data_IF_961590041209
#
_entry.id   IF_961590041209
#
_cell.length_a   1.000
_cell.length_b   1.000
_cell.length_c   1.000
_cell.angle_alpha   90.00
_cell.angle_beta   90.00
_cell.angle_gamma   90.00
#
_symmetry.space_group_name_H-M   'P 1'
#
loop_
_entity.id
_entity.type
_entity.pdbx_description
1 polymer ?
#
# COMPACT_ATOMS: atom_id res chain seq x y z
N UNK A 1 -15.64 14.11 11.26
CA UNK A 1 -14.75 13.79 12.63
C UNK A 1 -14.18 14.95 13.45
N UNK A 2 -14.20 15.53 14.38
CA UNK A 2 -13.39 16.22 14.53
C UNK A 2 -12.54 15.95 16.23
N UNK A 3 -10.73 16.34 16.12
CA UNK A 3 -10.37 15.94 16.86
C UNK A 3 -9.54 16.73 17.10
N UNK A 4 -9.16 17.09 18.77
CA UNK A 4 -7.61 18.01 19.13
C UNK A 4 -6.49 17.22 20.29
N UNK A 5 -5.74 17.55 19.54
CA UNK A 5 -4.20 17.31 19.91
C UNK A 5 -3.32 18.65 20.36
N UNK A 6 -2.52 18.56 21.30
CA UNK A 6 -1.70 19.87 22.37
C UNK A 6 -0.08 19.17 21.93
N UNK A 7 0.68 20.56 21.56
CA UNK A 7 1.46 20.14 21.51
C UNK A 7 2.49 21.44 21.87
N UNK A 8 3.93 20.60 22.42
CA UNK A 8 4.99 21.54 23.11
C UNK A 8 5.71 22.18 21.76
N UNK A 9 6.69 22.52 22.58
CA UNK A 9 7.40 24.09 21.41
C UNK A 9 8.42 23.35 20.35
N UNK A 10 8.91 21.99 20.86
CA UNK A 10 9.59 21.22 20.32
C UNK A 10 8.94 20.37 19.08
N UNK A 11 8.05 20.06 19.17
CA UNK A 11 7.20 18.93 18.31
C UNK A 11 6.79 19.90 16.91
N UNK A 12 6.30 20.96 17.32
CA UNK A 12 5.57 21.86 16.02
C UNK A 12 6.38 22.02 14.91
N UNK A 13 7.49 21.69 15.03
CA UNK A 13 8.47 21.87 14.01
C UNK A 13 8.13 20.86 13.23
N UNK A 14 8.40 19.23 13.40
CA UNK A 14 7.90 18.41 12.57
C UNK A 14 6.48 18.59 11.94
N UNK A 15 5.89 18.64 12.80
CA UNK A 15 4.48 19.01 12.33
C UNK A 15 3.54 19.95 11.35
N UNK A 16 4.91 20.81 11.73
CA UNK A 16 4.76 22.19 10.30
C UNK A 16 5.17 21.55 9.54
N UNK A 17 6.24 20.40 9.26
CA UNK A 17 6.10 19.71 7.77
C UNK A 17 5.47 19.25 7.46
N UNK A 18 4.94 18.18 7.98
CA UNK A 18 3.68 17.61 7.77
C UNK A 18 2.34 18.46 7.34
N UNK A 19 1.80 19.57 8.16
CA UNK A 19 0.74 20.23 7.79
C UNK A 19 1.31 21.01 6.16
N UNK A 20 2.66 21.85 6.43
CA UNK A 20 2.80 22.72 5.03
C UNK A 20 3.47 21.78 3.81
N UNK A 21 3.28 20.65 4.34
CA UNK A 21 3.93 19.96 2.94
C UNK A 21 5.30 20.28 2.69
N UNK A 22 5.78 20.48 3.55
CA UNK A 22 7.39 20.25 3.30
C UNK A 22 8.61 19.54 2.60
N UNK A 23 7.89 18.24 2.35
CA UNK A 23 8.64 17.42 2.22
C UNK A 23 7.89 16.53 0.99
N UNK A 24 8.60 15.76 0.21
CA UNK A 24 8.12 14.90 -0.52
C UNK A 24 7.89 13.43 -0.21
N UNK A 25 9.14 13.20 0.64
CA UNK A 25 8.95 12.19 1.46
C UNK A 25 8.51 11.80 2.94
N UNK A 26 7.50 10.86 3.18
CA UNK A 26 6.46 10.91 4.17
C UNK A 26 6.18 9.69 4.70
N UNK A 27 6.42 9.72 5.73
CA UNK A 27 6.30 8.24 6.52
C UNK A 27 4.68 7.84 6.66
N UNK A 28 3.57 8.89 6.36
CA UNK A 28 2.33 8.11 5.76
C UNK A 28 2.26 7.86 4.59
N UNK A 29 2.03 6.59 4.24
CA UNK A 29 1.90 5.87 3.03
C UNK A 29 0.55 6.37 1.77
N UNK A 30 -0.42 6.50 2.60
CA UNK A 30 -1.76 7.48 2.08
C UNK A 30 -1.79 8.43 1.69
N UNK A 31 -0.32 9.43 1.85
CA UNK A 31 -0.01 10.75 1.10
C UNK A 31 0.30 10.06 0.01
N UNK A 32 -0.68 11.25 -1.52
CA UNK A 32 -0.57 11.01 -2.84
C UNK A 32 0.07 12.03 -3.11
N UNK A 33 1.49 12.60 -3.29
CA UNK A 33 2.16 14.28 -4.06
C UNK A 33 1.70 13.92 -5.04
N UNK A 34 1.11 13.33 -5.71
CA UNK A 34 0.89 14.01 -7.38
C UNK A 34 -0.44 15.66 -7.02
N UNK A 35 -1.56 14.69 -5.77
CA UNK A 35 -2.55 15.23 -5.16
C UNK A 35 -2.35 16.65 -4.16
N UNK A 36 -0.76 16.89 -3.56
CA UNK A 36 -0.71 17.69 -2.83
C UNK A 36 -1.03 19.10 -3.40
N UNK A 37 -1.22 19.24 -4.96
CA UNK A 37 -0.95 20.99 -5.53
C UNK A 37 -2.86 20.90 -4.72
N UNK A 38 -3.52 20.29 -4.53
CA UNK A 38 -4.64 20.10 -4.46
C UNK A 38 -5.01 20.89 -2.92
N UNK A 39 -3.86 20.63 -2.21
CA UNK A 39 -3.85 21.15 -0.76
C UNK A 39 -4.33 22.71 -0.94
N UNK A 40 -4.57 23.44 0.54
CA UNK A 40 -4.97 24.93 0.88
C UNK A 40 -4.92 25.15 1.94
N UNK A 41 -4.25 26.83 2.74
CA UNK A 41 -4.12 27.19 3.48
C UNK A 41 -5.14 27.91 3.33
N UNK A 42 -6.11 28.02 4.61
CA UNK A 42 -6.96 29.13 4.95
C UNK A 42 -7.07 30.29 5.96
N UNK A 43 -5.51 29.63 6.48
CA UNK A 43 -4.75 31.04 6.70
C UNK A 43 -4.26 32.06 6.34
N UNK A 44 -4.24 32.81 5.67
CA UNK A 44 -4.26 34.04 4.79
C UNK A 44 -3.36 34.52 5.60
N UNK A 45 -2.52 34.48 6.43
CA UNK A 45 -1.61 35.75 6.86
C UNK A 45 -0.17 35.37 6.26
N UNK A 46 0.67 36.50 6.73
CA UNK A 46 2.14 36.23 6.28
C UNK A 46 3.00 35.13 6.82
N UNK A 47 4.38 34.79 6.33
CA UNK A 47 4.95 33.39 7.18
C UNK A 47 4.21 32.23 6.87
N UNK A 48 5.15 31.09 7.33
CA UNK A 48 4.60 30.30 7.48
C UNK A 48 4.77 30.07 9.04
N UNK A 49 4.14 28.65 9.12
CA UNK A 49 3.50 28.17 10.70
C UNK A 49 4.42 28.28 11.95
N UNK A 50 5.53 28.33 11.57
CA UNK A 50 6.70 28.41 12.67
C UNK A 50 7.06 29.84 13.42
N UNK A 51 7.66 30.50 11.76
CA UNK A 51 7.18 31.93 11.78
C UNK A 51 6.61 32.72 12.33
N UNK A 52 4.90 32.52 12.37
CA UNK A 52 3.94 32.76 12.99
C UNK A 52 3.78 32.30 14.44
N UNK A 53 4.23 31.29 14.66
CA UNK A 53 4.41 30.93 16.27
C UNK A 53 4.90 31.55 17.02
N UNK A 54 6.55 31.78 16.17
CA UNK A 54 7.64 32.80 16.84
C UNK A 54 7.45 34.18 17.25
N UNK A 55 6.39 34.71 16.52
CA UNK A 55 5.96 35.84 16.35
C UNK A 55 4.95 36.04 17.51
N UNK A 56 3.97 35.08 17.41
CA UNK A 56 3.08 35.50 18.65
C UNK A 56 3.44 35.27 20.04
N UNK A 57 4.53 33.99 20.08
CA UNK A 57 5.13 33.70 21.23
C UNK A 57 6.34 34.93 22.01
N UNK A 58 6.47 36.18 20.89
CA UNK A 58 7.26 37.06 21.26
C UNK A 58 5.88 38.03 21.74
N UNK A 59 5.09 37.90 21.68
CA UNK A 59 3.85 39.25 21.90
C UNK A 59 3.45 39.10 23.39
N UNK A 60 3.07 37.42 23.50
CA UNK A 60 2.08 36.63 24.64
C UNK A 60 3.16 35.75 25.88
N UNK A 61 2.90 36.10 27.10
CA UNK A 61 3.69 35.38 28.19
C UNK A 61 3.22 34.20 27.85
N UNK A 62 4.91 33.26 27.73
CA UNK A 62 4.77 32.02 27.87
C UNK A 62 5.62 31.43 28.74
N UNK A 63 5.54 30.53 29.49
CA UNK A 63 6.05 29.89 31.28
C UNK A 63 7.76 29.16 30.33
N UNK A 64 8.70 29.54 30.85
CA UNK A 64 9.92 28.71 30.71
C UNK A 64 9.61 27.49 31.14
N UNK A 65 8.89 26.68 30.54
CA UNK A 65 8.93 25.39 30.51
C UNK A 65 9.00 24.17 29.05
N UNK A 66 9.67 23.18 29.01
CA UNK A 66 9.55 22.18 27.95
C UNK A 66 8.49 21.84 27.63
N UNK A 67 7.56 21.78 28.79
CA UNK A 67 6.19 20.96 28.46
C UNK A 67 4.97 21.87 28.29
N UNK A 68 5.41 23.27 28.32
CA UNK A 68 4.03 24.29 28.10
C UNK A 68 4.04 24.10 26.72
N UNK A 69 2.33 23.59 26.26
CA UNK A 69 1.67 23.18 25.46
C UNK A 69 1.49 24.58 24.62
N UNK A 70 2.07 25.05 23.86
CA UNK A 70 2.18 26.35 22.49
C UNK A 70 1.53 26.14 21.95
N UNK A 71 1.20 24.80 21.09
CA UNK A 71 0.00 24.90 20.28
C UNK A 71 -0.81 23.91 20.43
N UNK A 72 -2.29 24.05 19.94
CA UNK A 72 -3.49 22.67 19.78
C UNK A 72 -3.24 22.60 18.25
N UNK A 73 -3.84 21.59 17.92
CA UNK A 73 -4.30 21.54 16.54
C UNK A 73 -5.78 20.55 16.65
N UNK A 74 -6.40 21.11 15.60
CA UNK A 74 -8.22 20.61 15.41
C UNK A 74 -7.76 19.82 14.53
N UNK A 75 -7.86 18.20 13.87
CA UNK A 75 -8.40 17.84 12.88
C UNK A 75 -9.40 17.21 12.53
N UNK A 76 -10.23 18.27 11.63
CA UNK A 76 -11.04 18.56 11.07
C UNK A 76 -11.67 17.59 9.89
N UNK A 77 -12.45 16.15 9.69
CA UNK A 77 -12.32 15.48 8.73
C UNK A 77 -14.01 16.14 7.88
N UNK A 78 -13.96 16.11 6.62
CA UNK A 78 -15.09 15.93 5.72
C UNK A 78 -15.85 14.98 6.03
N UNK A 79 -17.41 15.44 6.37
CA UNK A 79 -18.55 14.59 6.82
C UNK A 79 -18.89 13.58 5.59
N UNK A 80 -18.92 12.42 5.54
CA UNK A 80 -19.56 11.22 4.65
C UNK A 80 -20.31 11.93 3.77
N UNK A 81 -21.62 12.51 4.76
CA UNK A 81 -22.72 13.05 3.62
C UNK A 81 -22.15 14.50 2.73
N UNK A 82 -21.16 14.62 2.75
CA UNK A 82 -20.82 16.12 2.17
C UNK A 82 -19.39 15.25 0.92
N UNK A 83 -19.45 14.20 1.13
CA UNK A 83 -18.26 13.45 0.17
C UNK A 83 -18.16 14.20 -1.07
N UNK A 84 -19.88 13.74 -1.48
CA UNK A 84 -20.25 13.71 -3.12
C UNK A 84 -20.78 14.95 -3.54
N UNK A 85 -20.73 16.54 -2.48
CA UNK A 85 -20.68 17.40 -2.72
C UNK A 85 -19.80 18.71 -3.91
N UNK A 86 -19.67 19.13 -4.81
CA UNK A 86 -19.07 19.80 -5.35
C UNK A 86 -17.89 20.31 -4.32
N UNK A 87 -16.50 20.53 -5.41
CA UNK A 87 -15.47 20.95 -4.46
C UNK A 87 -15.99 22.34 -3.81
N UNK A 88 -16.51 23.15 -4.21
CA UNK A 88 -16.63 24.56 -3.43
C UNK A 88 -17.72 24.35 -2.74
N UNK A 89 -18.25 23.49 -2.37
CA UNK A 89 -18.77 23.03 -1.30
C UNK A 89 -18.71 22.42 -0.05
N UNK A 90 -17.28 21.57 -0.60
CA UNK A 90 -15.97 20.93 0.83
C UNK A 90 -15.32 22.05 1.19
N UNK A 91 -15.20 22.82 -0.03
CA UNK A 91 -14.51 23.85 0.68
C UNK A 91 -14.97 25.25 1.23
N UNK A 92 -16.45 25.74 1.19
CA UNK A 92 -17.61 26.26 1.70
C UNK A 92 -17.74 25.85 3.04
N UNK A 93 -17.52 24.30 3.23
CA UNK A 93 -17.97 23.73 4.72
C UNK A 93 -16.15 23.84 5.53
N UNK A 94 -15.04 23.75 4.92
CA UNK A 94 -14.14 23.87 5.71
C UNK A 94 -13.28 25.52 6.14
N UNK A 95 -13.78 26.59 4.67
CA UNK A 95 -13.91 27.88 5.41
C UNK A 95 -15.09 28.53 6.50
N UNK A 96 -16.29 27.97 6.68
CA UNK A 96 -17.02 27.78 7.45
C UNK A 96 -16.53 27.49 9.37
N UNK A 97 -15.62 25.94 9.11
CA UNK A 97 -15.12 25.37 9.94
C UNK A 97 -14.09 26.24 10.53
N UNK A 98 -13.34 26.37 9.68
CA UNK A 98 -12.31 27.35 10.13
C UNK A 98 -12.84 28.47 10.87
N UNK A 99 -13.91 29.66 10.14
CA UNK A 99 -14.63 30.87 10.49
C UNK A 99 -14.76 30.47 12.05
N UNK A 100 -15.54 29.35 12.40
CA UNK A 100 -15.78 28.65 14.00
C UNK A 100 -14.87 28.70 14.68
N UNK A 101 -13.77 28.19 14.25
CA UNK A 101 -12.49 27.63 14.96
C UNK A 101 -11.54 28.93 15.52
N UNK A 102 -11.68 30.18 14.48
CA UNK A 102 -10.57 31.08 14.94
C UNK A 102 -11.32 32.14 15.71
N UNK A 103 -13.06 32.43 15.42
CA UNK A 103 -13.46 32.55 16.63
C UNK A 103 -13.80 32.45 18.24
N UNK A 104 -13.72 30.87 17.47
CA UNK A 104 -13.74 30.25 19.40
C UNK A 104 -12.25 30.49 20.01
N UNK A 105 -10.84 30.36 19.34
CA UNK A 105 -9.80 30.13 20.05
C UNK A 105 -8.89 31.22 19.74
N UNK A 106 -9.83 32.66 19.91
CA UNK A 106 -9.21 34.21 19.87
C UNK A 106 -8.95 34.89 18.96
N UNK A 107 -9.48 34.58 17.95
CA UNK A 107 -9.41 35.24 16.33
C UNK A 107 -8.12 34.52 15.43
N UNK A 108 -7.85 35.10 14.09
CA UNK A 108 -6.94 35.14 13.60
C UNK A 108 -5.59 34.99 13.49
N UNK A 109 -5.76 36.03 14.88
CA UNK A 109 -4.26 36.27 15.42
C UNK A 109 -3.88 35.45 16.04
N UNK A 110 -4.35 34.24 16.59
CA UNK A 110 -3.48 32.68 17.41
C UNK A 110 -3.70 31.76 16.54
N UNK A 111 -4.38 31.80 15.68
CA UNK A 111 -3.95 31.16 14.45
C UNK A 111 -3.04 30.95 13.92
N UNK A 112 -2.23 29.45 13.65
CA UNK A 112 -0.70 29.17 13.16
C UNK A 112 -1.15 28.80 11.76
N UNK A 113 -2.27 27.86 11.34
CA UNK A 113 -2.39 26.43 10.29
C UNK A 113 -3.54 26.37 9.83
N UNK A 114 -3.82 26.73 8.78
CA UNK A 114 -5.37 25.71 8.25
C UNK A 114 -5.47 25.18 7.48
N UNK A 115 -4.37 24.27 6.91
CA UNK A 115 -4.29 23.47 5.62
C UNK A 115 -5.26 22.42 6.05
N UNK A 116 -6.04 22.32 4.75
CA UNK A 116 -6.82 21.58 3.98
C UNK A 116 -6.16 20.45 3.11
N UNK A 117 -5.95 19.60 3.87
CA UNK A 117 -5.07 18.08 2.99
C UNK A 117 -5.99 17.01 2.19
N UNK A 118 -6.23 17.63 0.72
CA UNK A 118 -6.88 16.44 -0.05
C UNK A 118 -6.42 15.46 -0.75
N UNK A 119 -4.69 15.12 -0.18
CA UNK A 119 -4.01 14.27 -1.10
C UNK A 119 -4.05 12.99 -0.05
N UNK A 120 -4.72 12.84 1.00
CA UNK A 120 -4.70 11.56 1.65
C UNK A 120 -6.38 10.95 1.47
N UNK A 121 -6.56 9.93 2.49
CA UNK A 121 -7.87 9.09 2.01
C UNK A 121 -9.35 9.83 1.89
N UNK A 122 -8.89 10.79 3.24
CA UNK A 122 -10.02 11.91 3.36
C UNK A 122 -10.16 13.55 3.37
N UNK A 123 -10.71 13.94 2.91
CA UNK A 123 -10.30 15.78 2.84
C UNK A 123 -10.73 16.19 4.11
N UNK A 124 -9.73 16.80 4.99
CA UNK A 124 -9.50 17.34 6.07
C UNK A 124 -8.63 18.08 6.49
N UNK A 125 -9.05 18.97 7.69
CA UNK A 125 -8.22 20.21 7.88
C UNK A 125 -7.13 20.03 9.07
N UNK A 126 -6.27 20.62 8.84
CA UNK A 126 -5.29 20.63 10.20
C UNK A 126 -5.58 21.84 10.75
N UNK A 127 -6.36 22.38 11.93
CA UNK A 127 -6.10 23.72 12.15
C UNK A 127 -5.62 24.07 13.56
N UNK A 128 -4.40 24.75 13.44
CA UNK A 128 -3.19 24.98 14.16
C UNK A 128 -3.65 26.48 14.92
N UNK A 129 -3.30 26.26 16.19
CA UNK A 129 -4.05 27.27 17.03
C UNK A 129 -3.13 27.38 17.97
N UNK A 130 -2.39 28.77 18.29
CA UNK A 130 -1.88 29.05 20.01
C UNK A 130 -3.22 29.49 21.25
N UNK A 131 -2.83 28.36 22.08
CA UNK A 131 -3.79 28.67 23.21
C UNK A 131 -3.74 29.89 24.20
N UNK A 132 -4.07 31.48 23.30
CA UNK A 132 -4.09 32.14 24.42
C UNK A 132 -5.30 32.71 25.11
N UNK A 133 -4.90 33.21 26.56
CA UNK A 133 -5.80 34.01 27.37
C UNK A 133 -5.45 34.94 28.18
N UNK A 134 -6.50 36.05 28.48
CA UNK A 134 -5.64 36.83 29.52
C UNK A 134 -5.83 36.54 30.72
N UNK A 135 -4.70 37.19 31.54
CA UNK A 135 -4.39 36.77 32.80
C UNK A 135 -4.79 37.71 33.85
N UNK A 136 -6.20 37.80 33.89
CA UNK A 136 -6.74 38.83 34.94
C UNK A 136 -5.73 39.58 36.04
N UNK A 137 -4.74 38.88 36.63
CA UNK A 137 -4.21 38.69 37.64
C UNK A 137 -2.73 39.59 37.46
N UNK A 138 -2.06 39.40 36.26
CA UNK A 138 -1.41 39.93 35.61
C UNK A 138 -1.00 40.85 34.53
N UNK A 139 -2.51 41.00 34.07
CA UNK A 139 -3.46 42.11 33.12
C UNK A 139 -1.92 41.81 31.68
N UNK A 140 -2.30 40.35 31.48
CA UNK A 140 -1.36 40.17 30.13
C UNK A 140 -2.36 39.27 29.72
N UNK A 141 -1.82 39.15 27.92
CA UNK A 141 -1.86 37.76 27.18
C UNK A 141 -0.60 36.53 28.07
N UNK A 142 -1.58 35.25 28.17
CA UNK A 142 -0.41 34.29 27.87
C UNK A 142 -0.93 33.08 27.69
N UNK A 143 0.10 32.19 27.30
CA UNK A 143 -0.04 30.77 26.71
C UNK A 143 -0.69 29.78 28.04
N UNK A 144 -2.04 29.37 27.80
CA UNK A 144 -2.39 28.10 28.33
C UNK A 144 -3.51 27.07 27.72
N UNK A 145 -2.97 26.01 27.67
CA UNK A 145 -3.69 25.32 26.72
C UNK A 145 -4.69 24.32 28.20
N UNK A 146 -4.77 24.53 28.94
CA UNK A 146 -5.50 24.34 29.86
C UNK A 146 -6.37 24.56 30.30
N UNK A 147 -6.38 26.48 30.01
CA UNK A 147 -7.83 27.31 30.41
C UNK A 147 -8.55 27.96 29.19
N UNK A 148 -7.97 27.46 28.05
CA UNK A 148 -8.55 27.41 26.50
C UNK A 148 -9.40 26.12 26.50
N UNK A 149 -8.72 24.90 26.29
CA UNK A 149 -9.33 23.73 25.76
C UNK A 149 -9.66 22.93 27.24
N UNK A 150 -10.61 23.78 27.88
CA UNK A 150 -11.03 23.16 29.00
C UNK A 150 -12.06 21.84 28.99
N UNK A 151 -12.43 21.57 30.14
CA UNK A 151 -13.31 20.08 29.74
C UNK A 151 -14.77 20.24 29.13
N UNK A 152 -15.35 21.52 29.71
CA UNK A 152 -16.69 22.09 29.45
C UNK A 152 -16.61 22.36 27.82
N UNK A 153 -15.35 23.12 27.40
CA UNK A 153 -15.30 23.27 26.18
C UNK A 153 -14.93 22.47 24.67
N UNK A 154 -14.51 21.36 25.38
CA UNK A 154 -14.27 20.12 24.81
C UNK A 154 -15.99 19.32 24.24
N UNK A 155 -16.38 19.08 25.98
CA UNK A 155 -17.32 18.60 25.58
C UNK A 155 -18.38 19.23 24.97
N UNK A 156 -18.61 20.28 24.55
CA UNK A 156 -19.36 21.31 24.07
C UNK A 156 -19.01 21.64 22.76
N UNK A 157 -17.89 21.14 22.25
CA UNK A 157 -17.60 21.30 21.13
C UNK A 157 -17.87 20.88 19.48
N UNK A 158 -18.28 19.73 19.69
CA UNK A 158 -18.93 19.24 18.33
C UNK A 158 -20.50 19.87 18.46
N UNK A 159 -20.98 19.71 19.31
CA UNK A 159 -22.53 20.04 19.49
C UNK A 159 -22.48 21.97 18.54
N UNK A 160 -21.66 22.33 19.51
CA UNK A 160 -21.64 24.13 19.11
C UNK A 160 -21.08 24.12 17.24
N UNK A 161 -20.17 23.46 16.92
CA UNK A 161 -19.84 23.07 15.50
C UNK A 161 -20.83 23.03 14.60
N UNK A 162 -21.87 21.84 15.16
CA UNK A 162 -22.68 21.40 14.70
C UNK A 162 -23.84 22.33 14.30
N UNK A 163 -24.35 23.29 15.05
CA UNK A 163 -25.16 24.19 15.41
C UNK A 163 -25.54 25.45 14.33
N UNK A 164 -23.59 25.29 14.61
CA UNK A 164 -22.89 26.39 13.91
C UNK A 164 -23.47 26.31 12.31
N UNK A 165 -22.79 25.16 11.88
CA UNK A 165 -22.45 24.90 10.25
C UNK A 165 -24.20 24.90 9.67
N UNK A 166 -24.78 23.88 10.56
CA UNK A 166 -26.41 24.36 10.05
C UNK A 166 -27.21 25.46 9.99
N UNK A 167 -26.49 26.24 10.60
CA UNK A 167 -27.13 27.78 10.37
C UNK A 167 -26.76 28.12 9.19
N UNK A 168 -25.13 28.39 8.73
CA UNK A 168 -24.24 28.93 8.24
C UNK A 168 -24.18 28.42 6.72
N UNK A 169 -24.12 27.10 6.55
CA UNK A 169 -24.48 26.37 5.13
C UNK A 169 -25.65 25.45 5.59
N UNK A 170 -27.01 25.55 5.35
CA UNK A 170 -27.84 24.51 5.49
C UNK A 170 -28.25 24.40 3.81
N UNK A 171 -27.79 24.50 2.62
CA UNK A 171 -27.65 24.62 1.52
C UNK A 171 -27.25 22.96 1.25
N UNK A 172 -25.88 22.85 1.67
CA UNK A 172 -25.18 21.69 1.89
C UNK A 172 -25.33 20.55 3.81
N UNK A 173 -25.16 21.22 4.23
CA UNK A 173 -24.92 20.75 5.73
C UNK A 173 -26.16 20.60 6.41
N UNK A 174 -26.93 19.33 5.88
CA UNK A 174 -27.99 19.27 6.52
C UNK A 174 -28.25 17.59 7.79
N UNK A 175 -27.35 16.96 7.47
CA UNK A 175 -27.65 15.68 8.36
C UNK A 175 -26.94 16.51 9.66
N UNK A 176 -25.97 16.76 9.55
CA UNK A 176 -24.99 17.63 10.87
C UNK A 176 -23.81 16.43 11.30
N UNK A 177 -22.95 16.61 12.08
CA UNK A 177 -21.69 15.92 12.60
C UNK A 177 -21.96 14.54 13.93
N UNK A 178 -23.43 14.86 14.38
CA UNK A 178 -23.83 14.05 15.38
C UNK A 178 -24.99 12.85 14.78
N UNK A 179 -24.39 12.31 13.63
CA UNK A 179 -25.30 11.25 13.16
C UNK A 179 -25.10 9.90 13.85
N UNK A 180 -25.67 9.87 14.84
CA UNK A 180 -25.71 8.47 15.85
C UNK A 180 -24.23 7.80 16.03
N UNK A 181 -23.68 8.02 15.72
CA UNK A 181 -21.84 7.81 15.03
C UNK A 181 -21.11 8.27 15.89
N UNK A 182 -21.41 9.23 16.51
CA UNK A 182 -20.31 10.59 17.36
C UNK A 182 -20.98 10.90 18.39
N UNK A 183 -22.16 10.34 18.66
CA UNK A 183 -22.90 10.32 20.22
C UNK A 183 -21.97 9.91 21.39
N UNK A 184 -21.18 10.40 22.07
CA UNK A 184 -20.86 9.92 23.60
C UNK A 184 -21.81 9.07 23.96
N UNK A 185 -21.65 7.91 24.48
CA UNK A 185 -22.19 6.70 25.08
C UNK A 185 -22.96 7.24 26.43
N UNK A 186 -24.18 8.03 26.33
CA UNK A 186 -24.77 8.33 27.21
C UNK A 186 -25.51 7.81 28.24
N UNK A 187 -25.92 5.83 27.33
CA UNK A 187 -26.62 5.22 28.34
C UNK A 187 -26.37 4.16 28.29
N UNK A 188 -27.00 2.89 29.00
CA UNK A 188 -25.75 1.68 28.75
C UNK A 188 -26.95 0.87 27.78
N UNK A 189 -28.46 1.45 26.86
CA UNK A 189 -28.97 1.20 25.66
C UNK A 189 -28.60 1.28 24.96
N UNK A 190 -27.82 2.52 24.47
CA UNK A 190 -26.58 2.63 23.77
C UNK A 190 -25.39 1.88 23.37
N UNK A 191 -24.93 1.99 24.62
CA UNK A 191 -23.88 0.33 24.29
C UNK A 191 -24.32 -0.76 23.83
N UNK A 192 -25.35 -1.13 24.39
CA UNK A 192 -25.78 -2.15 23.72
C UNK A 192 -25.93 -2.33 22.58
N UNK A 193 -26.15 -1.42 21.89
CA UNK A 193 -26.99 -1.31 20.54
C UNK A 193 -25.42 -1.69 19.62
N UNK A 194 -24.65 -0.44 19.88
CA UNK A 194 -23.04 -0.44 19.40
C UNK A 194 -22.50 -1.84 19.45
N UNK A 195 -22.47 -2.53 20.83
CA UNK A 195 -21.89 -3.85 20.65
C UNK A 195 -22.72 -4.91 20.06
N UNK A 196 -24.02 -4.68 19.85
CA UNK A 196 -24.71 -5.38 18.77
C UNK A 196 -24.23 -5.58 17.44
N UNK A 197 -23.90 -4.26 17.16
CA UNK A 197 -23.43 -3.81 15.75
C UNK A 197 -22.24 -3.90 15.46
N UNK A 198 -21.38 -3.91 16.29
CA UNK A 198 -19.78 -4.31 16.28
C UNK A 198 -19.49 -6.11 15.91
N UNK A 199 -20.86 -6.63 17.33
CA UNK A 199 -20.32 -7.96 16.78
C UNK A 199 -21.24 -8.67 15.22
N UNK A 200 -22.46 -7.86 14.91
CA UNK A 200 -22.72 -7.93 13.60
C UNK A 200 -21.56 -7.84 12.33
N UNK A 201 -20.79 -6.71 12.58
CA UNK A 201 -19.78 -6.34 11.87
C UNK A 201 -18.91 -7.35 11.67
N UNK A 202 -18.08 -7.42 13.17
CA UNK A 202 -17.41 -8.79 13.47
C UNK A 202 -17.53 -10.04 12.92
N UNK A 203 -19.20 -10.64 12.97
CA UNK A 203 -19.66 -11.97 12.54
C UNK A 203 -19.37 -11.85 10.46
N UNK A 204 -19.71 -10.41 10.22
CA UNK A 204 -20.19 -10.21 8.37
C UNK A 204 -18.10 -10.45 8.04
N UNK A 205 -17.33 -9.60 8.98
CA UNK A 205 -15.69 -10.24 8.39
C UNK A 205 -15.23 -11.30 8.45
N UNK A 206 -15.57 -12.14 9.75
CA UNK A 206 -15.20 -13.50 9.73
C UNK A 206 -15.98 -14.84 8.22
N UNK A 207 -17.06 -14.25 8.25
CA UNK A 207 -17.51 -14.99 7.17
C UNK A 207 -16.91 -14.52 5.77
N UNK A 208 -16.58 -12.95 5.38
CA UNK A 208 -15.81 -12.80 4.78
C UNK A 208 -14.18 -13.64 4.88
N UNK A 209 -13.78 -13.14 5.75
CA UNK A 209 -12.32 -14.16 5.92
C UNK A 209 -12.40 -15.45 5.63
N UNK A 210 -13.51 -16.60 6.39
CA UNK A 210 -13.32 -17.47 5.71
C UNK A 210 -14.01 -18.04 3.85
N UNK A 211 -14.49 -16.70 3.35
CA UNK A 211 -15.14 -16.67 1.87
C UNK A 211 -13.24 -16.84 1.36
N UNK A 212 -12.63 -15.75 2.09
CA UNK A 212 -11.00 -15.92 1.14
C UNK A 212 -9.58 -17.38 1.72
N UNK A 213 -10.28 -17.78 2.89
CA UNK A 213 -9.31 -19.35 3.46
C UNK A 213 -10.19 -19.79 2.34
N UNK A 214 -11.05 -20.02 2.11
CA UNK A 214 -11.60 -21.48 1.12
C UNK A 214 -11.71 -21.40 -0.75
N UNK A 215 -11.11 -20.01 -0.70
CA UNK A 215 -11.07 -19.48 -2.12
C UNK A 215 -9.26 -19.97 -2.34
N UNK A 216 -8.22 -19.72 -1.32
CA UNK A 216 -7.11 -20.18 -1.31
C UNK A 216 -6.66 -21.55 -0.75
N UNK A 217 -7.26 -21.93 -0.17
CA UNK A 217 -7.41 -23.86 0.05
C UNK A 217 -7.46 -24.14 -1.46
N UNK A 218 -8.67 -23.85 -2.24
CA UNK A 218 -9.07 -24.01 -3.54
C UNK A 218 -7.85 -24.22 -4.51
N UNK A 219 -7.42 -22.92 -4.66
CA UNK A 219 -6.18 -22.68 -5.42
C UNK A 219 -5.08 -24.02 -4.86
N UNK A 220 -4.77 -23.57 -3.81
CA UNK A 220 -3.59 -24.68 -3.61
C UNK A 220 -3.92 -26.04 -3.90
N UNK A 221 -5.09 -27.13 -3.51
CA UNK A 221 -5.43 -28.08 -3.98
C UNK A 221 -5.44 -27.97 -5.68
N UNK A 222 -6.00 -26.89 -6.21
CA UNK A 222 -5.83 -26.85 -7.90
C UNK A 222 -4.04 -27.21 -8.37
N UNK A 223 -3.52 -26.42 -7.47
CA UNK A 223 -1.72 -26.39 -7.98
C UNK A 223 -1.27 -27.47 -7.61
N UNK A 224 -1.44 -28.09 -6.58
CA UNK A 224 -1.18 -29.34 -6.09
C UNK A 224 -1.35 -30.75 -7.22
N UNK A 225 -2.62 -30.19 -7.60
CA UNK A 225 -2.98 -31.55 -8.75
C UNK A 225 -2.61 -31.28 -9.66
N UNK A 226 -2.20 -30.07 -10.73
CA UNK A 226 -1.41 -29.81 -11.68
C UNK A 226 0.09 -29.91 -11.08
N UNK A 227 0.67 -30.03 -9.90
CA UNK A 227 2.03 -30.25 -9.84
C UNK A 227 2.39 -31.37 -9.65
N UNK A 228 1.29 -32.46 -9.48
CA UNK A 228 1.38 -33.83 -9.37
C UNK A 228 0.67 -35.08 -11.05
N UNK A 229 0.84 -34.07 -11.54
CA UNK A 229 0.12 -34.23 -13.08
C UNK A 229 1.74 -34.33 -14.16
N UNK A 230 2.23 -32.92 -13.95
CA UNK A 230 3.48 -32.86 -13.99
C UNK A 230 4.77 -33.20 -14.29
N UNK A 231 4.67 -33.76 -12.44
CA UNK A 231 5.53 -34.63 -12.01
C UNK A 231 5.57 -36.25 -12.65
N UNK A 232 4.23 -36.57 -12.58
CA UNK A 232 3.97 -37.73 -12.94
C UNK A 232 4.47 -37.59 -15.00
N UNK A 233 4.24 -37.07 -15.74
CA UNK A 233 4.57 -36.71 -17.20
C UNK A 233 5.77 -36.53 -17.22
N UNK A 234 6.39 -35.80 -16.31
CA UNK A 234 8.29 -35.79 -16.51
C UNK A 234 8.49 -37.33 -15.79
N UNK A 235 8.10 -38.12 -15.08
CA UNK A 235 8.99 -39.09 -14.78
C UNK A 235 8.83 -40.55 -15.47
N UNK A 236 7.32 -40.29 -16.39
CA UNK A 236 7.08 -40.95 -17.62
C UNK A 236 8.23 -40.28 -18.33
N UNK A 237 8.43 -39.91 -18.84
CA UNK A 237 9.48 -39.10 -20.31
C UNK A 237 10.56 -39.71 -19.54
N UNK A 238 11.14 -39.63 -18.41
CA UNK A 238 12.12 -40.30 -17.72
C UNK A 238 12.67 -41.44 -18.09
N UNK A 239 12.08 -41.95 -17.70
CA UNK A 239 11.90 -43.79 -17.77
C UNK A 239 11.84 -43.96 -19.16
N UNK A 240 11.26 -43.21 -20.26
CA UNK A 240 11.44 -43.77 -21.22
C UNK A 240 12.35 -43.67 -21.87
N UNK A 241 13.44 -42.70 -21.83
CA UNK A 241 14.78 -42.22 -22.00
C UNK A 241 15.69 -43.24 -22.21
N UNK A 242 16.70 -43.67 -23.13
CA UNK A 242 17.46 -44.97 -22.51
C UNK A 242 18.89 -43.81 -21.80
N UNK A 243 19.30 -44.65 -20.39
CA UNK A 243 20.35 -44.22 -20.12
C UNK A 243 21.75 -44.30 -21.06
N UNK A 244 21.63 -45.13 -22.08
CA UNK A 244 22.09 -45.47 -22.97
C UNK A 244 22.03 -45.71 -24.91
N UNK A 245 22.23 -45.34 -25.29
CA UNK A 245 21.69 -45.36 -26.93
C UNK A 245 22.52 -46.39 -27.60
N UNK A 246 22.33 -47.19 -28.01
CA UNK A 246 22.36 -48.85 -28.71
C UNK A 246 22.05 -48.38 -30.32
N UNK A 247 22.94 -48.41 -31.51
CA UNK A 247 22.45 -48.17 -33.00
C UNK A 247 22.33 -49.65 -33.48
N UNK A 248 21.22 -50.41 -33.39
CA UNK A 248 21.29 -51.02 -34.46
C UNK A 248 21.50 -51.03 -35.59
N UNK A 249 22.93 -51.54 -36.36
CA UNK A 249 23.06 -51.53 -37.52
C UNK A 249 22.95 -52.93 -38.36
N UNK A 250 22.48 -52.91 -39.73
CA UNK A 250 22.17 -53.62 -40.30
C UNK A 250 23.45 -54.63 -41.22
N UNK A 251 24.69 -53.70 -41.05
CA UNK A 251 26.07 -53.71 -41.65
C UNK A 251 26.54 -52.52 -42.35
N UNK A 252 27.27 -52.74 -43.07
CA UNK A 252 28.35 -51.65 -43.91
C UNK A 252 27.63 -51.53 -45.42
N UNK A 253 27.67 -50.35 -45.89
CA UNK A 253 27.26 -50.12 -47.38
C UNK A 253 28.26 -50.47 -47.93
N UNK A 254 28.60 -51.51 -49.02
CA UNK A 254 29.10 -51.93 -50.15
C UNK A 254 29.29 -51.03 -51.55
N UNK A 255 30.11 -50.24 -51.80
CA UNK A 255 29.90 -50.17 -53.32
C UNK A 255 31.19 -51.17 -54.23
N UNK A 256 30.09 -51.39 -55.35
CA UNK A 256 31.10 -52.11 -56.31
C UNK A 256 31.13 -51.22 -57.04
N UNK A 257 32.59 -51.40 -57.74
CA UNK A 257 32.88 -50.88 -59.11
C UNK A 257 33.10 -51.55 -59.71
N UNK A 258 33.22 -51.06 -61.00
CA UNK A 258 33.65 -52.34 -62.30
C UNK A 258 35.19 -51.79 -62.88
N UNK A 259 36.23 -52.30 -62.36
CA UNK A 259 37.52 -51.44 -62.59
C UNK A 259 38.16 -52.30 -63.73
N UNK A 260 38.94 -51.80 -64.84
CA UNK A 260 38.98 -51.98 -65.87
C UNK A 260 40.68 -52.40 -65.33
N UNK A 261 41.11 -54.19 -65.80
CA UNK A 261 41.87 -54.67 -65.66
C UNK A 261 42.93 -55.22 -66.80
N UNK A 262 42.45 -54.89 -68.03
CA UNK A 262 42.71 -54.66 -69.81
C UNK A 262 41.91 -54.60 -70.49
N UNK A 263 43.13 -54.98 -72.15
CA UNK A 263 41.79 -54.28 -73.20
C UNK A 263 40.65 -54.50 -73.19
N UNK A 264 40.33 -56.65 -72.43
CA UNK A 264 38.83 -56.89 -72.93
C UNK A 264 38.34 -57.65 -71.68
N UNK A 265 39.42 -56.85 -69.90
CA UNK A 265 39.36 -57.15 -68.61
C UNK A 265 38.69 -56.44 -67.86
N UNK A 266 37.79 -56.99 -67.32
CA UNK A 266 37.37 -55.76 -66.12
C UNK A 266 36.73 -57.06 -64.51
N UNK A 267 37.18 -56.31 -63.70
CA UNK A 267 37.18 -57.05 -62.53
C UNK A 267 36.37 -56.14 -61.70
N UNK A 268 35.37 -56.83 -60.74
CA UNK A 268 34.06 -56.59 -59.95
C UNK A 268 35.09 -56.26 -58.44
N UNK A 269 35.18 -55.50 -58.01
CA UNK A 269 35.79 -54.83 -56.87
C UNK A 269 34.72 -54.03 -55.87
N UNK A 270 34.71 -54.39 -54.68
CA UNK A 270 33.64 -54.26 -53.50
C UNK A 270 34.41 -53.71 -52.51
N UNK A 271 34.14 -52.66 -52.30
CA UNK A 271 34.53 -51.88 -51.15
C UNK A 271 33.42 -51.15 -49.81
N UNK A 272 33.93 -51.55 -48.88
CA UNK A 272 33.02 -50.37 -47.97
C UNK A 272 32.97 -49.09 -47.92
N UNK A 273 31.79 -48.15 -47.99
CA UNK A 273 31.94 -46.51 -48.26
C UNK A 273 32.07 -46.03 -46.87
N UNK A 274 31.70 -46.81 -45.41
CA UNK A 274 32.00 -46.17 -44.56
C UNK A 274 30.91 -45.78 -43.66
N UNK A 275 29.41 -46.07 -44.60
CA UNK A 275 28.32 -46.17 -44.15
C UNK A 275 27.99 -47.09 -43.45
N UNK A 276 26.95 -46.28 -42.49
CA UNK A 276 26.50 -48.04 -41.80
C UNK A 276 24.70 -48.02 -42.04
N UNK A 277 23.96 -49.12 -42.93
CA UNK A 277 23.18 -49.42 -43.29
C UNK A 277 22.05 -49.92 -41.80
N UNK A 278 21.20 -48.78 -41.51
CA UNK A 278 20.05 -48.67 -40.71
C UNK A 278 18.76 -49.00 -40.79
N UNK A 279 17.81 -49.66 -40.63
CA UNK A 279 16.42 -50.05 -40.69
C UNK A 279 15.37 -49.03 -40.27
N UNK A 280 14.49 -48.42 -41.34
CA UNK A 280 13.53 -47.72 -41.28
C UNK A 280 12.64 -47.65 -39.64
N UNK A 281 12.30 -48.90 -39.06
CA UNK A 281 11.92 -49.02 -37.60
C UNK A 281 12.88 -48.36 -36.43
N UNK A 282 14.70 -48.65 -36.86
CA UNK A 282 15.61 -48.15 -35.94
C UNK A 282 15.63 -46.41 -36.24
N UNK A 283 15.70 -46.34 -37.76
CA UNK A 283 15.73 -44.57 -37.94
C UNK A 283 14.29 -44.00 -37.02
N UNK A 284 13.27 -44.62 -36.95
CA UNK A 284 11.90 -43.66 -36.51
C UNK A 284 12.14 -44.21 -34.68
N UNK A 285 12.66 -44.86 -34.55
CA UNK A 285 12.85 -45.33 -32.94
C UNK A 285 14.14 -43.97 -32.64
N UNK A 286 14.80 -43.78 -33.42
CA UNK A 286 15.66 -42.46 -33.01
C UNK A 286 14.90 -41.34 -33.00
N UNK A 287 14.40 -41.16 -33.82
CA UNK A 287 13.50 -39.53 -34.44
C UNK A 287 12.69 -40.19 -33.04
N UNK A 288 12.10 -41.00 -32.53
CA UNK A 288 11.47 -40.47 -31.23
C UNK A 288 11.97 -40.31 -29.75
N UNK A 289 13.04 -40.87 -29.62
CA UNK A 289 13.62 -40.63 -28.53
C UNK A 289 14.65 -39.34 -28.15
N UNK A 290 15.34 -38.83 -29.65
CA UNK A 290 15.68 -37.38 -29.99
C UNK A 290 14.58 -36.62 -29.47
N UNK A 291 13.09 -36.53 -30.33
CA UNK A 291 12.12 -35.82 -29.81
C UNK A 291 11.41 -35.72 -28.49
N UNK A 292 11.58 -36.74 -27.72
CA UNK A 292 11.13 -37.07 -25.91
C UNK A 292 12.13 -36.12 -25.62
N UNK A 293 13.89 -36.21 -26.06
CA UNK A 293 14.46 -36.18 -24.96
C UNK A 293 14.61 -34.04 -25.01
N UNK A 294 14.15 -34.09 -26.43
CA UNK A 294 15.10 -32.40 -27.18
C UNK A 294 13.48 -31.79 -25.90
N UNK A 295 12.55 -32.40 -25.89
CA UNK A 295 10.94 -32.04 -25.39
C UNK A 295 11.75 -31.81 -23.74
N UNK A 296 12.02 -33.02 -23.40
CA UNK A 296 12.59 -32.83 -21.71
C UNK A 296 13.73 -31.17 -21.48
N UNK A 297 14.55 -31.67 -22.35
CA UNK A 297 15.12 -30.25 -22.43
C UNK A 297 14.47 -28.60 -22.16
N UNK A 298 14.27 -28.88 -23.11
CA UNK A 298 13.09 -27.46 -23.59
C UNK A 298 12.25 -27.00 -22.51
N UNK A 299 11.50 -28.17 -21.43
CA UNK A 299 11.00 -28.00 -20.57
C UNK A 299 11.86 -27.29 -19.10
N UNK A 300 12.30 -28.56 -18.91
CA UNK A 300 13.46 -28.15 -18.13
C UNK A 300 14.19 -26.44 -17.78
N UNK A 301 14.67 -26.35 -18.99
CA UNK A 301 14.94 -24.92 -19.65
C UNK A 301 14.29 -24.42 -19.49
N UNK A 302 13.11 -24.11 -19.82
CA UNK A 302 11.56 -23.10 -19.38
C UNK A 302 11.66 -23.20 -17.69
N UNK A 303 11.60 -23.94 -17.36
CA UNK A 303 11.43 -24.26 -15.71
C UNK A 303 12.65 -23.67 -15.11
N UNK A 304 13.40 -23.48 -15.55
CA UNK A 304 14.75 -22.75 -15.12
C UNK A 304 14.95 -21.48 -15.23
N UNK A 305 13.91 -20.77 -15.73
CA UNK A 305 13.39 -19.25 -15.95
C UNK A 305 12.42 -18.70 -15.32
N UNK A 306 11.70 -19.76 -14.97
CA UNK A 306 10.09 -19.59 -14.34
C UNK A 306 10.74 -18.38 -12.92
N UNK A 307 9.97 -17.53 -12.32
CA UNK A 307 10.30 -16.71 -11.20
C UNK A 307 10.53 -17.70 -9.98
N UNK A 308 9.93 -18.45 -9.78
CA UNK A 308 9.53 -19.28 -8.67
C UNK A 308 11.14 -19.90 -8.51
N UNK A 309 11.82 -20.56 -9.61
CA UNK A 309 12.94 -21.02 -9.41
C UNK A 309 14.51 -20.19 -9.36
N UNK A 310 13.94 -18.75 -9.79
CA UNK A 310 14.92 -17.56 -9.38
C UNK A 310 14.97 -17.25 -8.11
N UNK A 311 14.02 -16.94 -7.18
CA UNK A 311 13.42 -16.67 -6.01
C UNK A 311 13.96 -17.78 -5.22
N UNK A 312 13.90 -18.58 -5.59
CA UNK A 312 14.44 -20.00 -4.80
C UNK A 312 15.96 -20.01 -4.74
N UNK A 313 16.21 -19.53 -5.75
CA UNK A 313 17.99 -19.47 -5.84
C UNK A 313 18.54 -18.39 -4.95
N UNK A 314 17.76 -16.62 -5.39
CA UNK A 314 18.17 -15.99 -4.58
C UNK A 314 17.96 -16.80 -2.74
N UNK A 315 17.04 -16.91 -2.26
CA UNK A 315 16.38 -17.15 -1.02
C UNK A 315 17.99 -18.50 -0.81
N UNK A 316 18.14 -19.08 -1.09
CA UNK A 316 19.19 -19.93 -0.76
C UNK A 316 20.78 -19.25 -0.79
N UNK A 317 20.76 -18.88 -1.81
CA UNK A 317 22.53 -17.73 -1.90
C UNK A 317 21.68 -16.70 -0.67
N UNK A 318 21.04 -16.51 0.12
CA UNK A 318 21.03 -15.52 1.38
C UNK A 318 21.13 -16.57 2.20
N UNK A 319 20.43 -17.26 2.21
CA UNK A 319 20.80 -18.13 3.30
C UNK A 319 22.13 -19.07 3.16
N UNK A 320 23.03 -19.19 2.30
CA UNK A 320 24.19 -19.72 2.75
C UNK A 320 25.12 -18.51 2.91
N UNK A 321 25.06 -17.37 2.53
CA UNK A 321 26.05 -16.57 3.16
C UNK A 321 25.68 -15.73 4.78
N UNK A 322 24.60 -15.67 4.87
CA UNK A 322 24.47 -15.89 6.32
C UNK A 322 24.72 -17.41 7.06
N UNK A 323 25.07 -18.42 6.76
CA UNK A 323 25.91 -19.20 7.17
C UNK A 323 27.28 -19.31 6.83
N UNK A 324 27.93 -18.47 5.80
CA UNK A 324 29.43 -18.40 6.25
C UNK A 324 29.89 -17.17 6.89
N UNK A 325 28.85 -16.55 6.91
CA UNK A 325 28.98 -15.27 8.49
C UNK A 325 29.36 -16.03 9.75
N UNK A 326 29.43 -17.16 10.31
CA UNK A 326 29.76 -17.36 11.35
C UNK A 326 30.64 -18.12 11.93
#
# INVERSE_FOLDING_TARGET
MAHVQKYAKGNVQGLSIHWDRKTENHSNQDIDNERSHLNYDLCEKEGNTLSRMNDRLSEVHCLNRKDVKVCADWAVTLPESLKDVSEKGQREFFEKTYEFLANRYGSEKNVLSANVHNDETRPHMHFAFMPVVWDEKKQREKVSAKEVLTRKDLKTFHQDLDEFLKKEIPHIYKEGILNDKTIGVDTVKDLKKHSEEIQKQKNDMDAEYRGYEQKIEKQIEFVDEKLKSKKNEFLNLSEALPQTFNLKVKGKEKKTEVVKTGLFKSETVTNETGNWIVADSEMRRMQKVLRDANFVKEDYERLQRTDLVKENKELHDRVDSLADGY
#
